data_IF_372612841234
#
_entry.id   IF_372612841234
#
_cell.length_a   1.000
_cell.length_b   1.000
_cell.length_c   1.000
_cell.angle_alpha   90.00
_cell.angle_beta   90.00
_cell.angle_gamma   90.00
#
_symmetry.space_group_name_H-M   'P 1'
#
loop_
_entity.id
_entity.type
_entity.pdbx_description
1 polymer ?
#
# COMPACT_ATOMS: atom_id res chain seq x y z
N UNK A 1 20.74 41.82 20.61
CA UNK A 1 21.14 40.42 20.24
C UNK A 1 19.87 40.30 21.75
N UNK A 2 18.84 39.59 21.22
CA UNK A 2 17.65 39.63 22.16
C UNK A 2 17.66 37.88 22.11
N UNK A 3 18.05 37.43 23.32
CA UNK A 3 17.93 36.24 23.70
C UNK A 3 17.23 35.96 24.77
N UNK A 4 15.79 35.71 24.61
CA UNK A 4 14.78 35.25 25.46
C UNK A 4 13.60 34.48 24.78
N UNK A 5 14.14 33.09 24.44
CA UNK A 5 13.28 32.50 24.00
C UNK A 5 13.05 31.52 25.34
N UNK A 6 12.15 31.57 26.23
CA UNK A 6 11.57 30.72 26.76
C UNK A 6 10.18 29.80 26.66
N UNK A 7 10.77 28.81 26.05
CA UNK A 7 10.06 27.92 25.56
C UNK A 7 9.42 27.08 26.80
N UNK A 8 8.82 27.30 27.02
CA UNK A 8 7.75 26.60 28.56
C UNK A 8 6.49 25.68 27.52
N UNK A 9 7.25 24.31 28.06
CA UNK A 9 6.32 23.22 27.43
C UNK A 9 5.58 23.13 28.81
N UNK A 10 4.49 23.76 28.65
CA UNK A 10 3.32 23.29 30.29
C UNK A 10 3.08 22.20 29.92
N UNK A 11 3.28 20.84 30.58
CA UNK A 11 2.36 19.81 30.72
C UNK A 11 1.80 19.93 31.61
N UNK A 12 0.49 20.80 31.44
CA UNK A 12 -0.44 20.72 31.99
C UNK A 12 -1.55 19.55 32.24
N UNK A 13 -0.99 18.57 33.26
CA UNK A 13 -1.91 17.73 33.76
C UNK A 13 -3.05 18.60 35.03
N UNK A 14 -3.78 18.79 34.13
CA UNK A 14 -5.15 18.48 35.04
C UNK A 14 -6.83 19.38 34.72
N UNK A 15 -7.46 18.77 34.05
CA UNK A 15 -8.86 19.41 34.23
C UNK A 15 -9.61 19.70 33.13
N UNK A 16 -10.31 19.43 32.31
CA UNK A 16 -11.79 20.04 32.07
C UNK A 16 -12.76 19.16 31.28
N UNK A 17 -13.59 18.16 32.19
CA UNK A 17 -13.97 16.90 32.02
C UNK A 17 -15.40 17.41 30.74
N UNK A 18 -15.06 18.19 29.93
CA UNK A 18 -16.68 18.83 29.64
C UNK A 18 -16.13 19.03 27.84
N UNK A 19 -14.90 18.65 27.02
CA UNK A 19 -14.76 18.31 25.85
C UNK A 19 -14.57 17.18 24.72
N UNK A 20 -14.97 16.16 26.07
CA UNK A 20 -14.88 14.68 25.54
C UNK A 20 -15.15 14.39 24.21
N UNK A 21 -16.43 14.48 23.65
CA UNK A 21 -17.27 14.27 22.65
C UNK A 21 -15.98 14.28 21.45
N UNK A 22 -16.08 15.81 21.43
CA UNK A 22 -15.02 15.99 19.99
C UNK A 22 -13.29 15.50 19.81
N UNK A 23 -12.56 15.46 21.00
CA UNK A 23 -11.71 14.81 21.77
C UNK A 23 -11.46 13.22 21.45
N UNK A 24 -12.70 12.80 22.03
CA UNK A 24 -12.96 11.35 21.78
C UNK A 24 -13.21 10.97 20.21
N UNK A 25 -13.80 11.45 19.77
CA UNK A 25 -14.53 11.40 18.19
C UNK A 25 -13.31 11.38 17.69
N UNK A 26 -12.29 12.33 17.77
CA UNK A 26 -10.57 12.35 16.93
C UNK A 26 -9.96 10.84 17.31
N UNK A 27 -10.32 10.80 18.63
CA UNK A 27 -9.46 9.31 18.73
C UNK A 27 -10.36 8.04 18.14
N UNK A 28 -11.92 8.27 18.35
CA UNK A 28 -12.33 7.32 17.93
C UNK A 28 -12.97 7.30 16.39
N UNK A 29 -12.18 8.39 15.43
CA UNK A 29 -11.98 8.58 13.99
C UNK A 29 -11.79 6.79 13.45
N UNK A 30 -12.48 5.96 13.78
CA UNK A 30 -12.86 4.77 12.97
C UNK A 30 -11.43 4.41 11.85
N UNK A 31 -10.43 4.32 11.89
CA UNK A 31 -9.95 4.49 11.06
C UNK A 31 -10.01 2.70 9.72
N UNK A 32 -10.94 2.49 9.77
CA UNK A 32 -11.49 1.42 9.16
C UNK A 32 -11.71 1.70 7.62
N UNK A 33 -10.77 2.22 7.18
CA UNK A 33 -10.61 2.40 5.53
C UNK A 33 -9.64 1.47 5.67
N UNK A 34 -9.29 0.26 5.50
CA UNK A 34 -8.48 -0.37 5.14
C UNK A 34 -7.80 0.10 3.43
N UNK A 35 -6.82 0.77 3.41
CA UNK A 35 -6.42 1.82 2.35
C UNK A 35 -5.70 0.52 1.61
N UNK A 36 -5.49 -0.36 1.87
CA UNK A 36 -4.85 -1.59 1.46
C UNK A 36 -5.92 -2.36 0.92
N UNK A 37 -6.75 -3.13 1.10
CA UNK A 37 -8.32 -3.12 0.81
C UNK A 37 -9.12 -2.16 -0.61
N UNK A 38 -8.53 -1.08 -0.53
CA UNK A 38 -8.91 -0.09 -1.13
C UNK A 38 -8.04 -0.25 -2.72
N UNK A 39 -6.73 -0.53 -2.43
CA UNK A 39 -5.80 -0.32 -3.47
C UNK A 39 -5.62 -2.16 -4.37
N UNK A 40 -6.06 -3.12 -3.72
CA UNK A 40 -6.14 -4.02 -4.02
C UNK A 40 -7.04 -4.11 -5.03
N UNK A 41 -8.24 -3.06 -4.96
CA UNK A 41 -9.55 -3.31 -5.96
C UNK A 41 -9.22 -1.99 -7.10
N UNK A 42 -8.32 -1.08 -7.35
CA UNK A 42 -8.38 -0.30 -7.70
C UNK A 42 -7.28 -0.45 -8.91
N UNK A 43 -7.55 -0.17 -10.12
CA UNK A 43 -6.14 -0.34 -11.29
C UNK A 43 -5.16 0.57 -11.20
N UNK A 44 -3.93 0.29 -11.12
CA UNK A 44 -2.69 1.02 -11.20
C UNK A 44 -2.83 2.09 -12.34
N UNK A 45 -2.22 3.74 -11.52
CA UNK A 45 -2.37 4.59 -11.75
C UNK A 45 -1.62 5.06 -13.67
N UNK A 46 -0.50 4.26 -13.33
CA UNK A 46 0.24 3.81 -14.95
C UNK A 46 0.14 3.13 -15.83
N UNK A 47 -1.13 2.42 -15.85
CA UNK A 47 -1.68 1.21 -16.59
C UNK A 47 -2.18 2.25 -18.17
N UNK A 48 -2.33 3.31 -18.10
CA UNK A 48 -2.03 4.10 -19.44
C UNK A 48 -1.19 4.60 -20.27
N UNK A 49 0.09 4.38 -19.24
CA UNK A 49 1.69 4.62 -19.20
C UNK A 49 2.45 3.97 -19.49
N UNK A 50 2.07 2.63 -19.45
CA UNK A 50 3.57 1.49 -19.55
C UNK A 50 2.33 0.16 -19.43
N UNK A 51 2.50 -0.83 -20.37
CA UNK A 51 1.59 -1.82 -20.65
C UNK A 51 2.16 -3.48 -19.34
N UNK A 52 3.50 -2.59 -18.69
CA UNK A 52 3.93 -3.49 -17.77
C UNK A 52 2.69 -3.42 -16.46
N UNK A 53 2.19 -2.36 -16.01
CA UNK A 53 0.94 -1.55 -15.16
C UNK A 53 -0.76 -2.14 -16.08
N UNK A 54 -0.56 -2.50 -17.03
CA UNK A 54 -1.37 -2.61 -17.56
C UNK A 54 -2.49 -3.91 -16.52
N UNK A 55 -3.85 -3.75 -16.07
CA UNK A 55 -4.14 -4.66 -14.88
C UNK A 55 -3.75 -5.22 -14.47
N UNK A 56 -2.73 -3.98 -13.60
CA UNK A 56 -2.15 -4.07 -11.88
C UNK A 56 -2.69 -3.37 -11.33
N UNK A 57 -3.26 -3.90 -10.29
CA UNK A 57 -3.84 -2.92 -9.14
C UNK A 57 -2.64 -2.19 -8.27
N UNK A 58 -3.48 -1.18 -7.41
CA UNK A 58 -2.27 -0.50 -6.92
C UNK A 58 -1.26 -1.20 -6.03
N UNK A 59 -1.94 -1.99 -5.72
CA UNK A 59 -1.36 -2.92 -5.07
C UNK A 59 -0.06 -3.59 -5.31
N UNK A 60 -0.44 -3.76 -6.45
CA UNK A 60 0.65 -4.86 -7.48
C UNK A 60 1.94 -3.76 -7.75
N UNK A 61 1.40 -2.75 -8.19
CA UNK A 61 2.30 -1.82 -8.86
C UNK A 61 3.04 -1.55 -7.93
N UNK A 62 3.01 -0.59 -6.29
CA UNK A 62 3.50 -0.59 -5.46
C UNK A 62 4.96 -1.13 -4.84
N UNK A 63 3.85 -2.71 -5.45
CA UNK A 63 5.61 -4.08 -5.19
C UNK A 63 6.17 -4.98 -6.65
N UNK A 64 5.98 -4.01 -7.43
CA UNK A 64 6.59 -4.36 -8.50
C UNK A 64 7.98 -4.76 -8.80
N UNK A 65 8.95 -3.35 -8.09
CA UNK A 65 10.13 -3.20 -7.85
C UNK A 65 10.44 -4.72 -7.49
N UNK A 66 10.23 -4.64 -5.86
CA UNK A 66 10.15 -5.85 -5.37
C UNK A 66 10.47 -7.17 -5.91
N UNK A 67 9.25 -7.24 -6.48
CA UNK A 67 9.15 -8.88 -7.23
C UNK A 67 9.66 -8.78 -8.30
N UNK A 68 9.99 -7.56 -9.03
CA UNK A 68 11.02 -7.79 -10.12
C UNK A 68 12.28 -8.73 -9.67
N UNK A 69 12.87 -7.66 -8.28
CA UNK A 69 13.93 -7.95 -7.73
C UNK A 69 14.09 -9.61 -7.33
N UNK A 70 13.07 -10.02 -7.31
CA UNK A 70 13.18 -11.43 -6.48
C UNK A 70 12.65 -12.55 -7.91
N UNK A 71 12.89 -11.91 -9.01
CA UNK A 71 12.85 -12.51 -10.43
C UNK A 71 11.14 -12.44 -10.83
N UNK A 72 9.96 -12.68 -10.35
CA UNK A 72 8.82 -12.62 -10.65
C UNK A 72 8.59 -11.88 -12.20
N UNK A 73 7.82 -12.61 -13.03
CA UNK A 73 7.65 -12.03 -14.43
C UNK A 73 7.45 -10.33 -14.60
N UNK A 74 7.74 -9.26 -15.47
CA UNK A 74 7.05 -7.72 -15.41
C UNK A 74 5.87 -7.95 -16.30
N UNK A 75 5.97 -8.51 -17.37
CA UNK A 75 4.53 -8.17 -18.08
C UNK A 75 3.72 -9.19 -18.04
N UNK A 76 2.18 -9.30 -18.66
CA UNK A 76 1.08 -9.77 -18.98
C UNK A 76 1.78 -11.30 -19.65
N UNK A 77 2.53 -11.03 -20.94
CA UNK A 77 3.31 -11.80 -21.71
C UNK A 77 3.88 -12.63 -21.75
N UNK A 78 4.96 -12.23 -20.85
CA UNK A 78 5.84 -13.44 -20.10
C UNK A 78 5.50 -13.97 -18.77
N UNK A 79 4.50 -13.83 -18.20
CA UNK A 79 3.56 -14.15 -17.11
C UNK A 79 3.02 -15.54 -17.80
N UNK A 80 2.47 -15.05 -19.08
CA UNK A 80 1.70 -16.23 -19.67
C UNK A 80 2.44 -17.46 -20.47
N UNK A 81 3.59 -17.33 -21.27
CA UNK A 81 4.57 -17.78 -21.63
C UNK A 81 5.19 -18.51 -20.57
N UNK A 82 5.74 -17.97 -18.95
CA UNK A 82 5.72 -19.06 -17.89
C UNK A 82 4.87 -20.33 -17.42
N UNK A 83 3.74 -19.50 -17.57
CA UNK A 83 2.49 -20.48 -17.23
C UNK A 83 2.54 -21.43 -18.06
N UNK A 84 2.28 -21.06 -19.12
CA UNK A 84 2.33 -22.18 -20.44
C UNK A 84 4.01 -23.01 -20.50
N UNK A 85 4.76 -22.82 -20.33
CA UNK A 85 6.16 -23.18 -20.55
C UNK A 85 5.83 -24.35 -18.99
N UNK A 86 5.44 -23.55 -17.96
CA UNK A 86 5.47 -24.62 -16.73
C UNK A 86 4.16 -26.33 -16.52
N UNK A 87 2.95 -25.21 -17.47
CA UNK A 87 2.06 -26.55 -17.36
C UNK A 87 2.44 -27.52 -18.77
N UNK A 88 3.27 -27.07 -19.69
CA UNK A 88 3.70 -28.01 -20.47
C UNK A 88 4.81 -28.82 -20.03
N UNK A 89 5.88 -28.36 -19.06
CA UNK A 89 5.97 -28.80 -18.25
C UNK A 89 6.24 -30.65 -16.92
N UNK A 90 4.58 -29.71 -16.48
CA UNK A 90 4.00 -30.86 -15.65
C UNK A 90 3.38 -31.73 -16.22
N UNK A 91 2.88 -31.61 -17.49
CA UNK A 91 2.16 -32.74 -18.36
C UNK A 91 3.22 -33.57 -19.08
N UNK A 92 4.32 -33.14 -19.69
CA UNK A 92 5.46 -34.31 -19.97
C UNK A 92 6.00 -35.12 -18.93
N UNK A 93 5.80 -34.15 -17.09
CA UNK A 93 6.43 -34.88 -16.58
C UNK A 93 5.22 -36.41 -15.49
N UNK A 94 4.27 -37.06 -16.92
CA UNK A 94 3.56 -37.83 -16.37
C UNK A 94 4.53 -39.34 -16.10
N UNK A 95 4.31 -39.53 -14.74
CA UNK A 95 5.20 -40.61 -13.88
C UNK A 95 4.16 -41.80 -14.35
#
# INVERSE_FOLDING_TARGET
MDKKVLMGIVLGVAGAALVAPKVAALLTQDREDDTWSKMDRMESVDSDKDEAEAGLTQLDSNHRAEWQANGFPQTHAERERLMNESEETFKGQDI
#
